data_IF_529476931891
#
_entry.id   IF_529476931891
#
_cell.length_a   1.000
_cell.length_b   1.000
_cell.length_c   1.000
_cell.angle_alpha   90.00
_cell.angle_beta   90.00
_cell.angle_gamma   90.00
#
_symmetry.space_group_name_H-M   'P 1'
#
loop_
_entity.id
_entity.type
_entity.pdbx_description
1 polymer ?
#
# COMPACT_ATOMS: atom_id res chain seq x y z
N UNK A 1 22.30 -7.71 -2.32
CA UNK A 1 22.09 -6.77 -2.83
C UNK A 1 22.89 -5.68 -2.60
N UNK A 2 23.23 -4.78 -3.38
CA UNK A 2 23.58 -3.59 -3.15
C UNK A 2 23.66 -2.47 -2.26
N UNK A 3 24.81 -2.23 -1.59
CA UNK A 3 24.33 -1.62 -0.35
C UNK A 3 24.47 -0.12 -0.73
N UNK A 4 23.04 0.50 -0.39
CA UNK A 4 22.89 1.78 -0.64
C UNK A 4 23.15 2.57 0.04
N UNK A 5 23.27 3.87 0.28
CA UNK A 5 23.78 4.86 1.85
C UNK A 5 22.25 5.19 2.47
N UNK A 6 22.30 4.86 3.60
CA UNK A 6 21.36 5.31 4.37
C UNK A 6 19.87 4.20 4.51
N UNK A 7 20.14 3.27 3.80
CA UNK A 7 19.06 2.55 3.65
C UNK A 7 19.41 0.99 4.39
N UNK A 8 18.74 0.40 5.33
CA UNK A 8 18.65 -1.45 5.61
C UNK A 8 17.64 -2.13 5.08
N UNK A 9 18.20 -3.26 4.61
CA UNK A 9 17.28 -4.10 3.89
C UNK A 9 17.03 -5.26 4.68
N UNK A 10 16.54 -5.46 5.02
CA UNK A 10 16.83 -7.19 5.56
C UNK A 10 15.29 -8.27 5.52
N UNK A 11 15.48 -9.38 4.99
CA UNK A 11 14.28 -10.25 5.23
C UNK A 11 13.57 -10.26 6.55
N UNK A 12 12.32 -10.42 6.28
CA UNK A 12 11.46 -10.15 7.14
C UNK A 12 10.98 -11.69 7.88
N UNK A 13 11.00 -11.51 9.28
CA UNK A 13 11.57 -12.43 10.07
C UNK A 13 10.28 -13.87 10.20
N UNK A 14 9.19 -13.55 9.30
CA UNK A 14 8.04 -13.99 9.22
C UNK A 14 8.30 -15.10 7.70
N UNK A 15 8.60 -14.24 7.09
CA UNK A 15 8.58 -14.30 5.41
C UNK A 15 9.54 -13.97 4.72
N UNK A 16 10.59 -15.19 3.98
CA UNK A 16 11.30 -14.41 3.01
C UNK A 16 10.69 -13.66 1.59
N UNK A 17 9.42 -13.30 1.14
CA UNK A 17 8.95 -12.67 0.23
C UNK A 17 8.59 -11.46 0.51
N UNK A 18 9.20 -10.77 1.95
CA UNK A 18 8.87 -9.77 2.56
C UNK A 18 10.17 -8.99 3.25
N UNK A 19 10.45 -8.21 2.33
CA UNK A 19 12.10 -7.57 3.03
C UNK A 19 11.30 -6.05 3.06
N UNK A 20 12.25 -5.85 4.63
CA UNK A 20 12.15 -4.52 5.40
C UNK A 20 13.51 -3.41 5.28
N UNK A 21 12.59 -2.60 4.71
CA UNK A 21 13.34 -1.62 4.65
C UNK A 21 13.49 -0.07 5.41
N UNK A 22 14.80 0.11 5.78
CA UNK A 22 14.83 1.17 6.97
C UNK A 22 15.34 2.13 6.37
N UNK A 23 14.87 3.33 6.48
CA UNK A 23 15.61 5.03 6.24
C UNK A 23 16.34 4.99 7.64
N UNK A 24 17.41 5.44 7.52
CA UNK A 24 18.34 5.39 8.42
C UNK A 24 17.99 7.60 9.27
N UNK A 25 18.27 7.71 9.77
CA UNK A 25 18.19 8.77 10.69
C UNK A 25 18.52 10.38 9.83
N UNK A 26 19.54 9.55 8.91
CA UNK A 26 20.18 10.90 8.40
C UNK A 26 19.16 11.37 6.99
N UNK A 27 18.26 10.41 6.43
CA UNK A 27 17.47 10.57 4.97
C UNK A 27 16.44 10.87 5.97
N UNK A 28 15.74 10.63 7.13
CA UNK A 28 14.40 11.29 7.54
C UNK A 28 14.77 12.77 7.86
N UNK A 29 16.20 13.31 8.73
CA UNK A 29 16.14 14.55 8.62
C UNK A 29 16.33 15.23 7.36
N UNK A 30 16.82 14.87 6.60
CA UNK A 30 17.15 15.18 5.16
C UNK A 30 15.99 15.42 4.28
N UNK A 31 14.53 14.55 4.44
CA UNK A 31 13.42 14.69 4.02
C UNK A 31 12.50 15.80 4.56
N UNK A 32 12.89 16.14 5.97
CA UNK A 32 11.84 17.46 6.50
C UNK A 32 11.72 18.06 6.19
N UNK A 33 12.87 18.96 5.67
CA UNK A 33 12.52 20.50 4.61
C UNK A 33 11.83 20.18 3.11
N UNK A 34 12.17 19.26 2.80
CA UNK A 34 11.27 19.53 1.47
C UNK A 34 9.61 18.69 1.54
N UNK A 35 9.73 18.01 2.06
CA UNK A 35 8.46 17.86 2.61
C UNK A 35 7.52 18.94 3.47
N UNK A 36 8.24 19.48 4.49
CA UNK A 36 7.70 20.80 4.81
C UNK A 36 7.16 22.10 4.09
N UNK A 37 7.85 21.65 2.34
CA UNK A 37 7.25 23.39 1.56
C UNK A 37 6.07 23.27 1.34
N UNK A 38 5.51 21.90 1.29
CA UNK A 38 4.08 21.59 0.95
C UNK A 38 2.98 20.92 2.41
N UNK A 39 2.39 21.70 2.49
CA UNK A 39 1.18 21.08 3.32
C UNK A 39 -0.05 20.14 2.20
N UNK A 40 -0.46 19.17 3.11
CA UNK A 40 -1.24 17.98 2.74
C UNK A 40 -2.48 18.40 1.54
N UNK A 41 -2.89 19.36 1.87
CA UNK A 41 -3.85 20.22 0.42
C UNK A 41 -3.09 20.70 -0.81
N UNK A 42 -2.07 21.17 -0.64
CA UNK A 42 -1.10 21.27 -1.95
C UNK A 42 -0.84 19.92 -3.17
N UNK A 43 -0.69 18.67 -1.80
CA UNK A 43 -0.61 17.14 -2.38
C UNK A 43 -1.73 16.89 -3.14
N UNK A 44 -2.64 17.29 -2.58
CA UNK A 44 -4.18 16.66 -3.15
C UNK A 44 -4.79 18.01 -4.31
N UNK A 45 -4.21 18.79 -4.48
CA UNK A 45 -5.04 20.02 -5.72
C UNK A 45 -3.73 20.18 -6.38
N UNK A 46 -2.14 19.95 -6.21
CA UNK A 46 -1.23 20.08 -7.18
C UNK A 46 -0.68 19.12 -7.83
N UNK A 47 -1.10 17.96 -8.38
CA UNK A 47 -0.02 17.10 -8.48
C UNK A 47 1.23 17.05 -8.63
N UNK A 48 1.64 17.68 -9.07
CA UNK A 48 3.44 17.70 -9.87
C UNK A 48 4.32 18.14 -8.14
N UNK A 49 3.42 18.23 -7.19
CA UNK A 49 3.94 18.55 -5.83
C UNK A 49 4.15 17.14 -5.23
N UNK A 50 3.49 16.30 -5.48
CA UNK A 50 3.85 14.64 -5.84
C UNK A 50 5.09 14.00 -5.79
N UNK A 51 5.41 14.52 -7.37
CA UNK A 51 6.17 14.03 -7.97
C UNK A 51 7.26 14.65 -7.55
N UNK A 52 7.33 15.58 -7.01
CA UNK A 52 8.28 16.52 -6.04
C UNK A 52 9.22 15.65 -4.67
N UNK A 53 7.84 15.40 -4.23
CA UNK A 53 8.53 14.93 -2.68
C UNK A 53 8.91 13.89 -3.07
N UNK A 54 8.48 12.77 -4.45
CA UNK A 54 9.20 11.63 -4.33
C UNK A 54 10.38 11.46 -4.96
N UNK A 55 11.00 12.81 -5.99
CA UNK A 55 11.82 12.87 -6.34
C UNK A 55 13.15 13.71 -5.08
N UNK A 56 12.85 14.00 -4.07
CA UNK A 56 13.46 14.01 -2.92
C UNK A 56 13.92 12.89 -2.29
N UNK A 57 13.08 12.30 -2.15
CA UNK A 57 13.17 10.38 -1.46
C UNK A 57 13.83 10.06 -2.17
N UNK A 58 14.40 9.90 -3.80
CA UNK A 58 14.86 9.03 -4.39
C UNK A 58 15.96 9.95 -4.70
N UNK A 59 16.47 10.95 -4.65
CA UNK A 59 17.50 11.96 -4.79
C UNK A 59 18.20 11.51 -3.87
N UNK A 60 17.80 11.63 -2.53
CA UNK A 60 18.61 11.14 -1.59
C UNK A 60 19.03 9.36 -0.87
N UNK A 61 18.78 8.81 -2.37
CA UNK A 61 19.37 7.37 -2.65
C UNK A 61 20.08 7.17 -3.97
N UNK A 62 20.25 8.28 -4.53
CA UNK A 62 21.43 8.13 -6.17
C UNK A 62 20.27 7.52 -6.87
N UNK A 63 18.90 7.23 -6.42
CA UNK A 63 17.49 6.82 -7.52
C UNK A 63 18.04 5.40 -7.17
N UNK A 64 18.53 5.35 -6.43
CA UNK A 64 18.71 3.13 -5.78
C UNK A 64 17.56 3.06 -5.24
N UNK A 65 17.04 3.83 -4.11
CA UNK A 65 15.31 3.34 -3.35
C UNK A 65 14.72 2.86 -4.83
N UNK A 66 14.50 3.85 -5.73
CA UNK A 66 12.98 3.43 -6.86
C UNK A 66 12.95 2.12 -7.30
N UNK A 67 14.71 2.07 -7.50
CA UNK A 67 14.93 0.46 -7.97
C UNK A 67 15.10 -0.76 -7.50
N UNK A 68 15.46 -0.73 -6.52
CA UNK A 68 15.03 -1.63 -5.23
C UNK A 68 13.71 -1.75 -4.78
N UNK A 69 13.16 -0.82 -4.62
CA UNK A 69 11.12 -1.56 -4.65
C UNK A 69 10.50 -1.66 -5.72
N UNK A 70 11.34 -1.08 -7.24
CA UNK A 70 10.28 -2.09 -8.14
C UNK A 70 11.17 -3.34 -8.50
N UNK A 71 12.31 -3.17 -8.02
CA UNK A 71 13.12 -4.79 -8.25
C UNK A 71 11.88 -6.20 -7.28
N UNK A 72 12.00 -5.39 -6.30
CA UNK A 72 11.19 -6.58 -5.05
C UNK A 72 9.78 -6.74 -5.48
N UNK A 73 9.16 -5.58 -5.83
CA UNK A 73 7.59 -5.71 -6.00
C UNK A 73 7.66 -6.81 -7.37
N UNK A 74 8.08 -6.51 -8.56
CA UNK A 74 8.18 -7.56 -9.83
C UNK A 74 8.79 -8.67 -9.47
N UNK A 75 9.88 -9.11 -8.45
CA UNK A 75 10.15 -10.48 -8.57
C UNK A 75 9.13 -11.17 -7.91
N UNK A 76 8.70 -12.28 -8.81
CA UNK A 76 7.90 -13.34 -8.38
C UNK A 76 8.13 -13.98 -6.50
N UNK A 77 9.73 -14.37 -6.48
CA UNK A 77 10.41 -14.71 -5.09
C UNK A 77 9.78 -13.86 -3.83
N UNK A 78 9.64 -12.57 -4.27
CA UNK A 78 9.02 -11.55 -2.99
C UNK A 78 8.14 -11.08 -3.35
N UNK A 79 7.73 -9.81 -3.61
CA UNK A 79 6.71 -9.35 -3.97
C UNK A 79 6.15 -8.40 -3.14
N UNK A 80 6.57 -8.30 -2.09
CA UNK A 80 6.18 -7.42 -1.02
C UNK A 80 7.05 -6.71 -0.44
N UNK A 81 7.28 -5.43 0.32
CA UNK A 81 8.22 -4.59 1.13
C UNK A 81 7.81 -3.62 2.08
N UNK A 82 8.18 -3.56 3.23
CA UNK A 82 7.47 -3.04 4.56
C UNK A 82 8.87 -1.80 4.47
N UNK A 83 8.45 -0.28 4.39
CA UNK A 83 9.17 0.71 4.33
C UNK A 83 8.92 2.10 5.65
N UNK A 84 9.98 2.13 6.34
CA UNK A 84 9.96 3.26 7.21
C UNK A 84 11.10 3.58 7.67
N UNK A 85 11.09 4.39 9.07
CA UNK A 85 12.24 5.09 9.53
C UNK A 85 12.73 3.83 10.14
N UNK A 86 14.42 4.15 10.55
CA UNK A 86 15.15 3.29 11.38
C UNK A 86 14.34 3.68 12.86
N UNK A 87 14.32 4.45 13.31
CA UNK A 87 14.04 5.68 14.54
C UNK A 87 12.75 6.28 14.19
N UNK A 88 11.77 6.14 15.58
CA UNK A 88 10.62 6.98 15.47
C UNK A 88 11.41 8.03 16.75
N UNK A 89 10.98 9.43 15.65
CA UNK A 89 11.41 10.86 16.27
C UNK A 89 9.89 11.87 16.66
N UNK A 90 10.08 12.59 17.53
CA UNK A 90 8.74 13.74 17.43
C UNK A 90 8.09 14.37 16.15
N UNK A 91 9.88 14.45 15.32
CA UNK A 91 9.64 15.35 14.25
C UNK A 91 8.45 14.27 13.05
N UNK A 92 8.22 12.88 13.36
CA UNK A 92 7.68 12.38 12.18
C UNK A 92 6.12 11.80 12.82
N UNK A 93 5.66 12.78 12.69
CA UNK A 93 3.99 12.59 12.88
C UNK A 93 3.06 12.38 11.17
N UNK A 94 1.96 12.38 11.85
CA UNK A 94 1.02 11.67 10.54
C UNK A 94 1.08 12.44 9.03
N UNK A 95 1.31 14.11 9.17
CA UNK A 95 1.44 14.98 7.62
C UNK A 95 2.75 14.47 7.08
N UNK A 96 3.82 14.19 7.78
CA UNK A 96 5.09 13.72 7.67
C UNK A 96 4.70 12.11 6.96
N UNK A 97 3.69 11.07 7.76
CA UNK A 97 3.73 9.80 7.41
C UNK A 97 3.36 9.61 5.77
N UNK A 98 2.23 10.39 5.86
CA UNK A 98 1.36 10.68 4.70
C UNK A 98 2.36 11.04 3.24
N UNK A 99 2.87 11.93 3.62
CA UNK A 99 3.82 12.69 2.48
C UNK A 99 4.83 11.19 2.28
N UNK A 100 5.24 10.58 2.94
CA UNK A 100 6.33 9.97 3.20
C UNK A 100 6.02 7.96 2.35
N UNK A 101 4.42 8.43 2.53
CA UNK A 101 3.82 7.02 1.82
C UNK A 101 3.35 7.37 0.27
N UNK A 102 3.14 9.16 0.40
CA UNK A 102 2.92 9.53 -1.09
C UNK A 102 4.35 9.16 -1.81
N UNK A 103 5.22 9.61 -1.43
CA UNK A 103 6.40 9.35 -1.48
C UNK A 103 6.97 7.97 -2.81
N UNK A 104 7.04 7.45 -1.58
CA UNK A 104 6.70 5.93 -1.97
C UNK A 104 5.68 5.84 -2.88
N UNK A 105 4.68 5.73 -3.16
CA UNK A 105 4.12 5.33 -4.27
C UNK A 105 3.86 6.44 -5.31
N UNK A 106 4.46 7.15 -5.31
CA UNK A 106 5.26 7.89 -6.74
C UNK A 106 6.35 7.33 -7.42
N UNK A 107 7.34 6.62 -6.81
CA UNK A 107 8.29 5.98 -7.38
C UNK A 107 7.86 4.81 -8.03
N UNK A 108 6.95 3.91 -7.39
CA UNK A 108 6.90 2.61 -7.93
C UNK A 108 5.58 2.98 -9.27
N UNK A 109 4.48 3.70 -8.92
CA UNK A 109 3.61 4.34 -10.27
C UNK A 109 2.72 5.16 -10.20
N UNK A 110 2.02 5.59 -10.56
CA UNK A 110 0.84 6.81 -10.56
C UNK A 110 -0.69 6.26 -9.63
N UNK A 111 -0.40 6.99 -8.50
CA UNK A 111 -1.74 6.06 -7.81
C UNK A 111 -3.03 6.45 -8.33
N UNK A 112 -4.26 5.44 -8.24
CA UNK A 112 -5.47 6.26 -8.40
C UNK A 112 -6.06 6.89 -7.68
N UNK A 113 -7.29 8.10 -7.97
CA UNK A 113 -7.98 8.68 -7.41
C UNK A 113 -8.90 7.65 -6.64
N UNK A 114 -9.52 7.86 -5.29
CA UNK A 114 -9.91 7.37 -4.48
C UNK A 114 -11.32 8.27 -4.38
N UNK A 115 -12.51 7.75 -5.50
CA UNK A 115 -13.62 8.46 -5.66
C UNK A 115 -14.59 8.38 -4.07
N UNK A 116 -14.58 7.23 -3.54
CA UNK A 116 -14.89 7.92 -2.05
C UNK A 116 -14.53 8.86 -0.65
N UNK A 117 -13.17 8.72 -0.80
CA UNK A 117 -12.65 10.09 -0.10
C UNK A 117 -12.34 11.08 -0.97
N UNK A 118 -12.57 11.40 -2.25
CA UNK A 118 -12.41 11.90 -2.81
C UNK A 118 -11.17 12.82 -2.61
N UNK A 119 -10.12 11.77 -3.16
CA UNK A 119 -8.75 12.30 -2.46
C UNK A 119 -7.72 10.80 -3.06
N UNK A 120 -6.95 11.63 -3.49
CA UNK A 120 -5.78 10.33 -3.95
C UNK A 120 -5.27 9.07 -3.05
N UNK A 121 -5.30 9.26 -1.48
CA UNK A 121 -5.56 8.55 -0.74
C UNK A 121 -6.56 8.38 0.70
N UNK A 122 -7.07 7.21 1.10
CA UNK A 122 -8.30 7.29 1.66
C UNK A 122 -7.55 7.11 3.23
N UNK A 123 -8.27 7.60 4.26
CA UNK A 123 -8.14 7.41 5.91
C UNK A 123 -8.80 6.62 6.78
N UNK A 124 -8.61 5.23 6.86
CA UNK A 124 -9.13 4.41 7.72
C UNK A 124 -8.78 4.32 8.96
N UNK A 125 -10.26 4.82 10.07
CA UNK A 125 -10.26 4.80 11.55
C UNK A 125 -10.72 3.46 11.93
N UNK A 126 -10.36 2.60 13.43
CA UNK A 126 -11.23 1.82 14.20
C UNK A 126 -12.44 2.86 14.70
N UNK A 127 -13.60 2.09 14.35
CA UNK A 127 -14.83 3.18 14.76
C UNK A 127 -15.92 1.71 15.48
N UNK A 128 -15.77 1.87 16.84
CA UNK A 128 -15.99 0.76 17.44
C UNK A 128 -17.69 0.90 17.99
N UNK A 129 -18.58 2.03 17.39
CA UNK A 129 -19.72 2.13 17.41
C UNK A 129 -20.67 1.89 15.97
N UNK A 130 -19.68 1.57 15.00
CA UNK A 130 -20.48 1.41 14.01
C UNK A 130 -21.03 0.08 13.88
N UNK A 131 -22.43 0.11 13.28
CA UNK A 131 -23.32 -1.07 13.46
C UNK A 131 -23.53 -1.02 11.98
N UNK A 132 -22.86 -0.77 10.89
CA UNK A 132 -23.10 -0.72 9.81
C UNK A 132 -22.33 -2.21 9.10
N UNK A 133 -23.35 -2.59 8.20
CA UNK A 133 -23.15 -4.08 7.32
C UNK A 133 -21.65 -4.16 6.82
N UNK A 134 -20.82 -3.06 6.69
CA UNK A 134 -19.50 -2.49 6.71
C UNK A 134 -18.53 -3.71 6.94
N UNK A 135 -17.79 -5.01 6.77
CA UNK A 135 -16.97 -5.14 7.70
C UNK A 135 -15.53 -4.62 7.70
N UNK A 136 -15.46 -3.38 6.90
CA UNK A 136 -14.05 -2.71 7.53
C UNK A 136 -14.55 -1.71 8.12
N UNK A 137 -15.39 -1.70 9.02
CA UNK A 137 -15.87 -0.52 10.30
C UNK A 137 -16.02 -1.86 10.98
N UNK A 138 -16.22 -2.74 11.27
CA UNK A 138 -16.08 -3.66 12.13
C UNK A 138 -14.79 -4.36 12.70
N UNK A 139 -14.44 -3.23 14.10
CA UNK A 139 -13.55 -3.71 14.62
C UNK A 139 -12.98 -5.21 15.28
N UNK A 140 -13.77 -5.62 15.33
CA UNK A 140 -13.69 -6.99 16.11
C UNK A 140 -13.97 -8.50 15.12
N UNK A 141 -13.97 -7.96 14.08
CA UNK A 141 -13.96 -9.58 13.00
C UNK A 141 -12.74 -9.44 12.06
N UNK A 142 -12.54 -10.65 11.86
CA UNK A 142 -10.95 -10.71 10.69
C UNK A 142 -11.70 -10.36 9.46
N UNK A 143 -10.90 -10.12 8.81
CA UNK A 143 -10.90 -9.65 6.84
C UNK A 143 -10.85 -10.44 6.53
N UNK A 144 -11.31 -11.30 5.71
CA UNK A 144 -10.67 -12.63 5.00
C UNK A 144 -10.15 -11.89 3.74
N UNK A 145 -9.32 -13.29 3.72
CA UNK A 145 -8.17 -12.92 2.38
C UNK A 145 -8.96 -12.43 1.09
N UNK A 146 -8.31 -11.68 0.27
CA UNK A 146 -9.07 -11.05 -1.03
C UNK A 146 -8.32 -10.23 -1.57
N UNK A 147 -8.80 -9.90 -2.73
CA UNK A 147 -7.63 -8.69 -3.58
C UNK A 147 -8.40 -7.46 -3.31
N UNK A 148 -7.90 -6.72 -3.41
CA UNK A 148 -8.71 -5.36 -4.17
C UNK A 148 -9.34 -4.75 -5.49
N UNK A 149 -9.87 -3.86 -5.67
CA UNK A 149 -10.53 -3.45 -6.71
C UNK A 149 -11.21 -4.40 -7.89
N UNK A 150 -11.98 -5.81 -6.85
CA UNK A 150 -12.32 -6.49 -8.39
C UNK A 150 -13.62 -5.82 -9.34
N UNK A 151 -14.30 -5.09 -8.91
CA UNK A 151 -15.23 -4.38 -9.06
C UNK A 151 -15.05 -3.27 -10.07
N UNK A 152 -13.31 -2.69 -10.33
CA UNK A 152 -13.39 -1.66 -10.98
C UNK A 152 -12.55 -1.79 -12.44
N UNK A 153 -12.95 -1.29 -13.39
CA UNK A 153 -12.64 -1.77 -14.82
C UNK A 153 -10.67 -1.52 -14.68
N UNK A 154 -10.23 -0.66 -13.93
CA UNK A 154 -8.98 -0.52 -13.66
C UNK A 154 -8.15 -1.43 -12.27
N UNK A 155 -7.91 -2.50 -12.51
CA UNK A 155 -7.48 -2.87 -11.46
C UNK A 155 -6.20 -2.63 -11.01
N UNK A 156 -6.22 -2.55 -9.95
CA UNK A 156 -5.11 -2.21 -9.08
C UNK A 156 -3.88 -3.07 -8.72
N UNK A 157 -2.74 -2.40 -9.32
CA UNK A 157 -1.50 -3.38 -9.43
C UNK A 157 -0.85 -3.17 -7.71
N UNK A 158 -0.86 -2.59 -6.93
CA UNK A 158 -0.31 -2.17 -6.10
C UNK A 158 -0.80 -1.55 -4.82
N UNK A 159 -1.03 -1.82 -3.59
CA UNK A 159 -1.81 -1.48 -2.89
C UNK A 159 -0.58 -0.82 -1.66
N UNK A 160 -0.58 0.32 -1.35
CA UNK A 160 0.30 0.82 -0.13
C UNK A 160 -0.42 1.25 0.80
N UNK A 161 -0.20 0.85 1.96
CA UNK A 161 -1.12 0.88 3.14
C UNK A 161 0.24 1.42 4.24
N UNK A 162 -0.22 2.44 4.93
CA UNK A 162 0.04 3.13 5.94
C UNK A 162 -0.09 3.45 7.23
N UNK A 163 0.74 2.77 8.38
CA UNK A 163 -0.14 2.75 9.91
C UNK A 163 0.41 4.35 10.25
N UNK A 164 -0.39 5.06 10.65
CA UNK A 164 -0.33 6.44 10.70
C UNK A 164 -0.19 6.50 13.13
N UNK A 165 -0.98 5.58 13.10
CA UNK A 165 -0.85 5.08 14.81
C UNK A 165 -1.65 3.48 14.68
N UNK A 166 -1.16 3.53 16.20
CA UNK A 166 -1.65 2.23 17.07
C UNK A 166 -1.41 2.56 18.09
N UNK A 167 -2.51 2.23 19.38
CA UNK A 167 -2.68 2.63 20.25
C UNK A 167 -3.96 1.62 21.30
N UNK A 168 -3.23 0.89 22.13
CA UNK A 168 -3.46 -0.59 22.75
C UNK A 168 -4.23 -1.51 21.67
N UNK A 169 -3.69 -1.58 20.75
CA UNK A 169 -4.30 -2.81 20.04
C UNK A 169 -4.12 -3.60 20.15
N UNK A 170 -4.71 -4.99 20.21
CA UNK A 170 -4.76 -6.69 20.18
C UNK A 170 -4.95 -7.62 18.81
N UNK A 171 -4.38 -7.52 18.25
CA UNK A 171 -4.83 -8.56 16.92
C UNK A 171 -4.78 -7.10 15.46
N UNK A 172 -5.54 -7.03 14.68
CA UNK A 172 -5.10 -6.36 13.50
C UNK A 172 -4.15 -5.72 12.31
N UNK A 173 -3.31 -7.56 12.44
CA UNK A 173 -1.84 -7.87 11.62
C UNK A 173 -2.64 -7.75 10.16
N UNK A 174 -2.00 -7.52 9.26
CA UNK A 174 -2.14 -7.04 7.71
C UNK A 174 -1.22 -9.06 7.20
N UNK A 175 -2.65 -9.67 7.17
CA UNK A 175 -2.19 -10.89 6.78
C UNK A 175 -2.30 -10.94 4.76
N UNK A 176 -1.19 -11.37 4.74
CA UNK A 176 -0.46 -11.85 3.22
C UNK A 176 -0.61 -13.20 2.53
N UNK A 177 -1.38 -13.56 1.52
CA UNK A 177 -0.63 -14.87 1.07
C UNK A 177 -0.48 -14.66 -0.58
N UNK A 178 1.20 -14.88 -0.99
CA UNK A 178 1.44 -15.14 -2.09
C UNK A 178 0.56 -16.73 -3.05
N UNK A 179 0.08 -16.28 -4.15
CA UNK A 179 -0.34 -16.91 -4.91
C UNK A 179 0.18 -18.47 -4.91
N UNK A 180 1.99 -18.23 -4.96
CA UNK A 180 2.74 -19.26 -5.36
C UNK A 180 2.25 -19.95 -3.89
N UNK A 181 2.34 -19.79 -2.90
CA UNK A 181 2.07 -20.74 -1.64
C UNK A 181 0.93 -21.17 -1.07
N UNK A 182 -0.48 -21.04 -1.95
CA UNK A 182 -1.45 -21.18 -2.08
C UNK A 182 -1.70 -22.66 -2.92
N UNK A 183 -1.68 -23.24 -1.65
CA UNK A 183 -1.97 -25.08 -2.34
C UNK A 183 -3.06 -25.52 -3.43
N UNK A 184 -4.44 -24.82 -3.10
CA UNK A 184 -5.36 -25.19 -4.11
C UNK A 184 -5.05 -23.91 -5.82
N UNK A 185 -4.28 -23.27 -5.69
CA UNK A 185 -4.11 -22.21 -6.88
C UNK A 185 -4.02 -22.76 -8.30
N UNK A 186 -3.11 -23.38 -8.37
CA UNK A 186 -3.32 -24.39 -9.16
C UNK A 186 -4.22 -25.05 -9.92
N UNK A 187 -4.73 -25.79 -8.85
CA UNK A 187 -6.22 -26.52 -9.60
C UNK A 187 -7.68 -25.83 -9.46
N UNK A 188 -7.60 -25.14 -8.71
CA UNK A 188 -8.75 -23.47 -8.92
C UNK A 188 -8.42 -23.12 -10.16
N UNK A 189 -7.02 -22.71 -10.70
CA UNK A 189 -6.98 -21.47 -11.88
C UNK A 189 -7.58 -22.27 -13.02
N UNK A 190 -7.27 -23.78 -12.83
CA UNK A 190 -7.80 -24.23 -14.09
C UNK A 190 -9.08 -25.03 -14.55
N UNK A 191 -9.94 -24.54 -13.14
CA UNK A 191 -11.49 -25.24 -12.89
C UNK A 191 -12.16 -24.59 -13.96
N UNK A 192 -12.66 -24.95 -15.08
CA UNK A 192 -13.58 -24.28 -15.94
C UNK A 192 -14.41 -23.16 -15.10
N UNK A 193 -14.97 -23.18 -14.03
CA UNK A 193 -15.65 -22.42 -13.41
C UNK A 193 -15.11 -21.27 -13.35
N UNK A 194 -13.66 -20.92 -12.27
CA UNK A 194 -12.81 -19.96 -12.56
C UNK A 194 -12.07 -19.18 -13.69
N UNK A 195 -12.53 -20.03 -14.91
CA UNK A 195 -12.35 -19.18 -16.23
C UNK A 195 -13.55 -18.71 -16.75
N UNK A 196 -14.85 -18.95 -16.30
CA UNK A 196 -15.98 -17.91 -16.82
C UNK A 196 -15.78 -17.23 -15.94
N UNK A 197 -16.67 -16.10 -16.80
CA UNK A 197 -17.18 -14.23 -16.15
C UNK A 197 -18.29 -14.23 -15.18
N UNK A 198 -17.93 -13.51 -14.19
CA UNK A 198 -18.74 -13.11 -13.75
C UNK A 198 -18.98 -11.54 -13.31
N UNK A 199 -20.11 -11.61 -12.83
CA UNK A 199 -20.22 -9.92 -12.78
C UNK A 199 -20.02 -9.33 -11.16
N UNK A 200 -18.95 -8.71 -11.45
CA UNK A 200 -18.39 -8.34 -9.82
C UNK A 200 -19.23 -6.84 -9.19
N UNK A 201 -19.35 -6.69 -8.35
CA UNK A 201 -20.72 -5.35 -8.28
C UNK A 201 -19.86 -5.12 -6.99
N UNK A 202 -19.57 -3.89 -6.97
CA UNK A 202 -19.32 -2.67 -5.79
C UNK A 202 -20.26 -3.08 -4.74
N UNK A 203 -19.63 -3.60 -3.50
CA UNK A 203 -20.10 -3.37 -2.44
C UNK A 203 -21.46 -1.97 -1.71
N UNK A 204 -22.36 -2.43 -1.66
CA UNK A 204 -23.62 -1.28 -1.31
C UNK A 204 -23.15 0.10 -0.07
N UNK A 205 -22.44 -0.77 0.82
CA UNK A 205 -21.30 -0.16 1.73
C UNK A 205 -20.59 1.07 1.04
N UNK A 206 -20.35 1.46 -0.37
CA UNK A 206 -19.43 1.76 -0.71
C UNK A 206 -19.77 3.50 -1.28
N UNK A 207 -21.76 3.06 -1.45
CA UNK A 207 -22.37 4.43 -2.16
C UNK A 207 -22.22 4.67 -3.90
N UNK A 208 -21.29 3.86 -4.56
CA UNK A 208 -20.97 3.19 -5.81
C UNK A 208 -21.79 2.46 -6.43
N UNK A 209 -22.28 2.14 -7.71
CA UNK A 209 -22.63 1.03 -8.65
C UNK A 209 -22.19 0.57 -9.40
N UNK A 210 -20.65 0.60 -9.46
CA UNK A 210 -19.68 -0.27 -10.38
C UNK A 210 -20.12 -1.75 -10.49
N UNK A 211 -19.53 -1.91 -11.42
CA UNK A 211 -20.11 -3.46 -12.24
C UNK A 211 -19.02 -3.71 -13.36
N UNK A 212 -18.64 -5.07 -13.43
CA UNK A 212 -17.32 -5.56 -14.30
C UNK A 212 -17.85 -6.91 -14.00
N UNK A 213 -17.12 -7.17 -15.71
CA UNK A 213 -17.61 -8.81 -15.98
C UNK A 213 -15.95 -9.21 -16.47
N UNK A 214 -15.73 -10.26 -15.45
CA UNK A 214 -14.47 -11.00 -15.70
C UNK A 214 -14.43 -12.28 -15.16
N UNK A 215 -13.51 -13.25 -15.22
CA UNK A 215 -13.21 -14.41 -14.63
C UNK A 215 -12.60 -14.26 -13.20
N UNK A 216 -12.55 -15.06 -12.36
CA UNK A 216 -11.84 -15.80 -10.97
C UNK A 216 -11.00 -15.12 -11.71
N UNK A 217 -10.05 -15.81 -12.20
CA UNK A 217 -8.29 -16.48 -12.43
C UNK A 217 -8.41 -15.23 -14.12
N UNK A 218 -7.74 -14.50 -14.28
CA UNK A 218 -7.01 -13.91 -15.78
C UNK A 218 -5.52 -13.94 -15.58
N UNK A 219 -4.55 -14.43 -16.42
CA UNK A 219 -3.40 -14.79 -16.86
C UNK A 219 -2.47 -13.70 -17.86
#
# INVERSE_FOLDING_TARGET
>A
MEKISGIDVQEHEKSKRILNIRLNDEIIEKLIFPFNKFDLTALELKPFTRFTIAKSLDDLTENKLSKLMNSIIRDRSTGCFIIGPSNISSKINDKFLVKLSTAVAYLIGIPNHDSMAGKYYARFHVKHEDASDSYLRKAYRNMDLHTDGTYVKEVTDWLVMTKLEEKNVEGGETAMLHLDDWEHCDDLSKDPVGQQDFVWGSPKSKNIDYKVEHPVFSF
#
